data_IF_349005459259
#
_entry.id   IF_349005459259
#
_cell.length_a   1.000
_cell.length_b   1.000
_cell.length_c   1.000
_cell.angle_alpha   90.00
_cell.angle_beta   90.00
_cell.angle_gamma   90.00
#
_symmetry.space_group_name_H-M   'P 1'
#
loop_
_entity.id
_entity.type
_entity.pdbx_description
1 polymer ?
#
# COMPACT_ATOMS: atom_id res chain seq x y z
N UNK A 1 -17.33 25.04 -7.39
CA UNK A 1 -16.70 23.57 -7.48
C UNK A 1 -15.99 23.47 -6.13
N UNK A 2 -16.20 22.67 -5.87
CA UNK A 2 -16.50 22.52 -4.25
C UNK A 2 -15.06 21.67 -4.03
N UNK A 3 -13.93 21.89 -3.42
CA UNK A 3 -12.87 21.14 -2.71
C UNK A 3 -13.36 20.24 -2.39
N UNK A 4 -13.21 18.88 -3.03
CA UNK A 4 -13.61 18.23 -1.86
C UNK A 4 -11.78 17.94 -0.80
N UNK A 5 -11.92 17.91 0.18
CA UNK A 5 -11.16 17.97 0.64
C UNK A 5 -11.13 16.54 1.12
N UNK A 6 -9.63 15.76 0.66
CA UNK A 6 -9.28 14.43 0.88
C UNK A 6 -9.29 14.37 2.36
N UNK A 7 -10.48 13.91 3.13
CA UNK A 7 -9.93 13.30 4.30
C UNK A 7 -10.08 11.95 4.37
N UNK A 8 -8.35 11.84 5.26
CA UNK A 8 -8.01 10.26 5.35
C UNK A 8 -9.19 10.08 5.83
N UNK A 9 -9.52 8.78 5.10
CA UNK A 9 -10.33 7.21 5.27
C UNK A 9 -9.83 6.92 6.88
N UNK A 10 -10.53 6.42 7.45
CA UNK A 10 -9.87 5.39 9.38
C UNK A 10 -9.09 4.58 8.68
N UNK A 11 -9.31 3.38 7.77
CA UNK A 11 -8.68 2.87 6.81
C UNK A 11 -7.35 3.04 6.79
N UNK A 12 -6.76 4.08 6.28
CA UNK A 12 -5.52 4.82 5.89
C UNK A 12 -4.71 5.27 7.47
N UNK A 13 -5.72 5.91 8.15
CA UNK A 13 -4.83 5.63 9.49
C UNK A 13 -4.58 4.41 10.23
N UNK A 14 -5.63 3.01 10.04
CA UNK A 14 -5.67 1.53 10.78
C UNK A 14 -3.75 1.34 9.67
N UNK A 15 -3.74 1.74 8.65
CA UNK A 15 -2.90 1.63 7.77
C UNK A 15 -1.35 1.99 7.97
N UNK A 16 -1.73 2.92 8.35
CA UNK A 16 -0.26 4.17 8.50
C UNK A 16 0.12 3.76 10.30
N UNK A 17 -0.61 3.23 11.16
CA UNK A 17 -0.52 2.80 12.76
C UNK A 17 -0.21 0.95 12.33
N UNK A 18 0.06 0.39 11.99
CA UNK A 18 -0.07 -1.01 11.58
C UNK A 18 1.59 -0.74 11.32
N UNK A 19 1.57 0.19 10.16
CA UNK A 19 3.04 0.15 9.44
C UNK A 19 4.51 0.85 10.36
N UNK A 20 3.58 1.65 11.90
CA UNK A 20 4.81 2.65 12.43
C UNK A 20 4.78 1.45 13.51
N UNK A 21 3.51 0.79 13.69
CA UNK A 21 3.99 -0.13 15.43
C UNK A 21 4.58 -1.33 14.77
N UNK A 22 3.85 -1.99 13.64
CA UNK A 22 4.21 -3.22 13.62
C UNK A 22 5.03 -3.37 11.88
N UNK A 23 6.13 -2.60 11.64
CA UNK A 23 6.61 -2.37 10.62
C UNK A 23 7.21 -3.73 9.65
N UNK A 24 7.40 -4.67 10.35
CA UNK A 24 7.76 -5.86 9.63
C UNK A 24 7.08 -6.35 9.01
N UNK A 25 5.31 -6.17 9.44
CA UNK A 25 4.23 -7.14 8.56
C UNK A 25 4.23 -6.30 6.88
N UNK A 26 5.01 -5.08 6.73
CA UNK A 26 5.42 -4.65 5.61
C UNK A 26 5.71 -6.17 4.69
N UNK A 27 6.80 -6.67 4.55
CA UNK A 27 7.61 -7.25 4.33
C UNK A 27 7.42 -8.61 3.32
N UNK A 28 6.32 -9.42 4.16
CA UNK A 28 5.97 -10.10 3.43
C UNK A 28 4.48 -9.89 1.82
N UNK A 29 4.04 -8.55 2.05
CA UNK A 29 3.46 -7.89 1.27
C UNK A 29 4.41 -7.54 0.13
N UNK A 30 5.44 -6.62 0.52
CA UNK A 30 6.27 -6.33 -0.70
C UNK A 30 6.65 -7.85 -1.32
N UNK A 31 7.44 -8.89 -1.09
CA UNK A 31 7.62 -10.49 -1.02
C UNK A 31 6.83 -10.52 -2.36
N UNK A 32 5.18 -10.49 -1.97
CA UNK A 32 4.14 -10.55 -2.75
C UNK A 32 3.53 -9.96 -3.96
N UNK A 33 4.22 -8.85 -3.35
CA UNK A 33 3.56 -7.90 -4.35
C UNK A 33 4.48 -7.87 -5.41
N UNK A 34 5.71 -7.59 -5.35
CA UNK A 34 7.26 -7.49 -5.79
C UNK A 34 7.70 -8.78 -6.30
N UNK A 35 7.59 -9.76 -6.22
CA UNK A 35 8.05 -10.90 -6.23
C UNK A 35 9.70 -11.28 -5.72
N UNK A 36 9.55 -9.87 -4.41
CA UNK A 36 10.85 -10.33 -3.47
C UNK A 36 10.96 -11.54 -2.67
N UNK A 37 12.27 -11.58 -2.18
CA UNK A 37 12.59 -12.59 -1.21
C UNK A 37 13.31 -12.54 -0.19
N UNK A 38 12.81 -10.99 0.66
CA UNK A 38 12.91 -10.68 2.01
C UNK A 38 12.89 -11.99 2.81
N UNK A 39 13.64 -12.34 3.92
CA UNK A 39 13.69 -13.00 5.42
C UNK A 39 12.80 -12.34 6.04
N UNK A 40 11.82 -11.31 6.09
CA UNK A 40 11.15 -10.62 7.75
C UNK A 40 12.26 -10.11 8.02
N UNK A 41 13.45 -10.22 8.29
CA UNK A 41 14.40 -10.05 9.40
C UNK A 41 14.83 -8.47 8.96
N UNK A 42 15.03 -8.03 7.93
CA UNK A 42 15.74 -6.56 6.94
C UNK A 42 15.31 -5.25 7.70
N UNK A 43 15.73 -4.32 7.73
CA UNK A 43 16.13 -3.20 8.61
C UNK A 43 15.12 -2.64 7.40
N UNK A 44 13.79 -1.83 7.98
CA UNK A 44 12.71 -0.91 7.68
C UNK A 44 13.32 0.26 7.76
N UNK A 45 13.43 1.37 6.55
CA UNK A 45 13.82 3.34 7.03
C UNK A 45 12.89 3.54 6.31
N UNK A 46 11.76 4.18 6.81
CA UNK A 46 10.66 4.82 6.80
C UNK A 46 11.26 6.62 6.05
N UNK A 47 10.96 7.21 5.26
CA UNK A 47 10.74 8.40 4.30
C UNK A 47 10.12 9.52 5.34
N UNK A 48 10.39 10.57 5.18
CA UNK A 48 9.59 11.53 5.88
C UNK A 48 8.61 11.19 5.35
N UNK A 49 7.11 11.26 5.46
CA UNK A 49 5.29 11.36 5.03
C UNK A 49 5.15 12.46 4.56
N UNK A 50 5.97 13.75 4.98
CA UNK A 50 5.42 15.60 4.81
C UNK A 50 6.09 15.61 3.47
N UNK A 51 5.43 15.85 2.38
CA UNK A 51 5.81 16.79 1.27
C UNK A 51 4.79 17.70 0.93
N UNK A 52 6.02 19.21 1.01
CA UNK A 52 5.11 20.26 0.73
C UNK A 52 5.13 20.35 -0.64
N UNK A 53 4.25 20.63 -1.29
CA UNK A 53 3.95 21.13 -2.75
C UNK A 53 3.23 22.48 -2.65
N UNK A 54 4.13 23.08 -3.36
CA UNK A 54 4.03 24.61 -3.85
C UNK A 54 3.22 24.90 -4.96
N UNK A 55 2.11 25.26 -4.74
CA UNK A 55 0.80 25.84 -5.67
C UNK A 55 1.56 27.06 -6.04
N UNK A 56 0.85 27.25 -7.23
CA UNK A 56 1.25 28.76 -7.86
C UNK A 56 0.63 29.89 -7.29
N UNK A 57 -0.49 29.75 -6.53
CA UNK A 57 -1.05 30.10 -5.99
C UNK A 57 -0.87 30.77 -4.06
N UNK A 58 0.28 29.96 -3.78
CA UNK A 58 1.04 30.42 -2.27
C UNK A 58 -0.23 29.75 -1.24
N UNK A 59 -0.53 28.67 -1.54
CA UNK A 59 -0.91 27.79 -0.86
C UNK A 59 0.18 26.82 -0.54
N UNK A 60 0.56 26.33 0.41
CA UNK A 60 1.10 24.87 1.06
C UNK A 60 0.23 24.21 1.39
N UNK A 61 0.18 23.30 -0.18
CA UNK A 61 -0.97 22.01 0.35
C UNK A 61 0.10 20.67 0.87
N UNK A 62 -0.05 20.72 2.31
CA UNK A 62 0.89 19.37 2.56
C UNK A 62 -0.32 18.39 2.33
N UNK A 63 0.82 17.49 1.33
CA UNK A 63 0.78 16.01 0.61
C UNK A 63 0.96 15.07 1.34
N UNK A 64 0.33 14.10 1.95
CA UNK A 64 1.05 13.39 3.33
C UNK A 64 0.84 12.04 2.03
N UNK A 65 1.88 11.47 1.57
CA UNK A 65 2.15 10.31 1.33
C UNK A 65 1.55 9.04 1.55
N UNK A 66 0.84 8.16 1.60
CA UNK A 66 0.73 7.21 2.36
C UNK A 66 2.13 6.54 2.96
N UNK A 67 2.65 5.41 2.43
CA UNK A 67 4.29 5.21 2.85
C UNK A 67 5.17 4.83 1.82
N UNK A 68 6.30 5.80 2.02
CA UNK A 68 7.56 5.72 1.69
C UNK A 68 8.27 5.12 2.26
N UNK A 69 9.11 4.20 2.16
CA UNK A 69 10.30 3.33 2.71
C UNK A 69 11.38 2.94 2.10
N UNK A 70 12.20 2.42 2.69
CA UNK A 70 13.42 1.68 2.32
C UNK A 70 13.68 0.18 3.25
N UNK A 71 14.31 -1.19 2.56
CA UNK A 71 14.40 -1.99 3.15
C UNK A 71 15.92 -2.34 2.87
N UNK A 72 16.49 -2.36 3.82
CA UNK A 72 17.99 -2.74 3.97
C UNK A 72 18.16 -3.59 3.78
N UNK A 73 19.24 -4.42 2.68
CA UNK A 73 19.59 -6.12 2.29
C UNK A 73 20.52 -6.01 1.63
N UNK A 74 20.94 -6.78 0.99
CA UNK A 74 21.86 -7.16 -0.18
C UNK A 74 22.42 -5.88 -1.19
N UNK A 75 21.01 -5.44 -1.41
CA UNK A 75 20.77 -4.38 -2.32
C UNK A 75 19.73 -3.82 -1.66
N UNK A 76 20.07 -2.20 -1.16
CA UNK A 76 18.89 -1.60 -0.78
C UNK A 76 17.75 -0.99 -1.69
N UNK A 77 16.78 -1.28 -1.51
CA UNK A 77 15.50 -0.83 -2.36
C UNK A 77 14.56 0.20 -1.40
N UNK A 78 13.97 0.97 -2.89
CA UNK A 78 13.06 2.17 -2.65
C UNK A 78 11.86 1.48 -2.51
N UNK A 79 10.11 1.51 -1.49
CA UNK A 79 9.49 1.54 -2.06
C UNK A 79 8.79 2.48 -1.88
N UNK A 80 7.23 2.62 -2.55
CA UNK A 80 6.04 3.63 -2.14
C UNK A 80 5.02 2.62 -2.47
N UNK A 81 4.16 2.65 -1.20
CA UNK A 81 2.95 1.87 -1.11
C UNK A 81 2.15 2.45 -0.59
N UNK A 82 0.89 2.82 -1.61
CA UNK A 82 -0.44 3.22 -1.25
C UNK A 82 -1.62 2.74 -0.78
N UNK A 83 -2.46 2.55 0.18
CA UNK A 83 -3.37 1.69 0.43
C UNK A 83 -4.38 2.65 0.07
N UNK A 84 -5.73 2.06 -0.75
CA UNK A 84 -6.51 2.93 -1.56
C UNK A 84 -8.00 2.16 -1.28
N UNK A 85 -9.11 2.66 -0.60
CA UNK A 85 -10.12 1.88 0.24
C UNK A 85 -10.90 1.52 -1.79
N UNK A 86 -10.72 2.40 -2.73
CA UNK A 86 -11.14 2.04 -4.17
C UNK A 86 -10.59 2.58 -4.95
N UNK A 87 -10.94 2.57 -6.65
CA UNK A 87 -10.11 2.79 -7.59
C UNK A 87 -10.38 4.20 -7.47
N UNK A 88 -9.19 5.47 -7.89
CA UNK A 88 -9.75 6.76 -8.53
C UNK A 88 -8.56 7.19 -9.67
N UNK A 89 -9.13 7.92 -10.28
CA UNK A 89 -8.48 8.52 -11.56
C UNK A 89 -7.32 9.41 -11.65
N UNK A 90 -7.28 10.27 -10.26
CA UNK A 90 -6.33 10.59 -9.73
C UNK A 90 -5.30 10.17 -9.03
N UNK A 91 -5.34 9.08 -9.30
CA UNK A 91 -4.48 7.77 -8.71
C UNK A 91 -2.92 7.66 -9.66
N UNK A 92 -2.79 8.21 -10.66
CA UNK A 92 -1.28 7.83 -11.68
C UNK A 92 -0.82 9.15 -11.01
N UNK A 93 -1.70 10.34 -11.12
CA UNK A 93 -1.33 11.90 -10.84
C UNK A 93 -0.15 11.61 -9.49
N UNK A 94 -0.96 11.07 -8.46
CA UNK A 94 -0.44 11.48 -7.43
C UNK A 94 0.93 10.45 -7.26
N UNK A 95 0.49 9.14 -7.71
CA UNK A 95 2.21 8.64 -7.82
C UNK A 95 2.99 9.05 -8.66
N UNK A 96 3.18 9.52 -9.95
CA UNK A 96 3.67 10.02 -10.72
C UNK A 96 4.33 11.70 -9.67
N UNK A 97 3.24 12.37 -8.84
CA UNK A 97 4.19 13.28 -8.49
C UNK A 97 4.74 12.45 -6.87
N UNK A 98 4.40 11.93 -6.49
CA UNK A 98 5.35 11.09 -5.11
C UNK A 98 6.04 10.60 -5.61
N UNK A 99 6.23 9.59 -6.40
CA UNK A 99 7.56 9.08 -7.10
C UNK A 99 8.62 9.80 -7.19
N UNK A 100 8.36 11.18 -8.29
CA UNK A 100 8.80 11.86 -8.34
C UNK A 100 9.84 12.66 -7.01
N UNK A 101 9.29 12.84 -6.18
CA UNK A 101 9.48 13.67 -5.16
C UNK A 101 10.59 12.69 -4.11
N UNK A 102 10.11 11.50 -3.92
CA UNK A 102 10.90 10.46 -3.28
C UNK A 102 11.90 9.95 -3.74
N UNK A 103 12.22 10.28 -5.38
CA UNK A 103 13.53 10.61 -6.08
C UNK A 103 14.48 11.54 -6.24
N UNK A 104 13.98 12.47 -6.02
CA UNK A 104 14.59 14.02 -5.66
C UNK A 104 15.00 13.71 -4.39
N UNK A 105 14.32 13.11 -3.26
CA UNK A 105 15.43 13.65 -1.81
C UNK A 105 16.35 13.15 -2.00
N UNK A 106 16.48 11.87 -2.58
CA UNK A 106 18.10 11.12 -2.58
C UNK A 106 18.79 11.38 -4.21
N UNK A 107 18.10 12.63 -4.88
CA UNK A 107 19.08 12.74 -5.93
C UNK A 107 20.20 13.22 -5.75
N UNK A 108 20.99 12.72 -6.85
CA UNK A 108 23.00 13.40 -6.98
C UNK A 108 22.77 14.26 -8.12
N UNK A 109 23.77 15.45 -7.40
CA UNK A 109 24.20 16.07 -8.94
C UNK A 109 25.96 15.70 -9.08
N UNK A 110 25.84 15.09 -10.16
CA UNK A 110 27.54 15.47 -10.80
C UNK A 110 27.63 16.31 -12.02
N UNK A 111 28.43 17.29 -12.02
CA UNK A 111 28.39 18.33 -12.90
C UNK A 111 27.20 18.95 -13.18
N UNK A 112 27.22 19.04 -14.73
CA UNK A 112 25.71 19.37 -15.19
C UNK A 112 24.96 17.89 -15.04
N UNK A 113 24.86 16.93 -14.05
CA UNK A 113 23.72 15.49 -14.54
C UNK A 113 23.05 15.88 -12.91
N UNK A 114 21.66 15.60 -12.95
CA UNK A 114 21.10 15.01 -11.63
C UNK A 114 20.88 13.78 -12.52
N UNK A 115 20.92 12.68 -11.58
CA UNK A 115 20.22 11.04 -11.56
C UNK A 115 19.38 11.11 -10.04
N UNK A 116 18.45 10.34 -10.41
CA UNK A 116 17.54 10.42 -9.45
C UNK A 116 16.49 9.21 -9.95
N UNK A 117 16.45 8.46 -8.97
CA UNK A 117 15.87 6.69 -8.63
C UNK A 117 14.44 6.80 -8.49
N UNK A 118 13.72 6.57 -9.10
CA UNK A 118 12.63 6.48 -9.14
C UNK A 118 12.06 4.83 -8.00
N UNK A 119 11.44 5.40 -6.75
CA UNK A 119 11.11 4.12 -5.85
C UNK A 119 10.43 2.85 -7.00
N UNK A 120 9.86 1.42 -6.34
CA UNK A 120 9.30 0.14 -6.49
C UNK A 120 7.63 0.59 -5.88
N UNK A 121 7.07 0.93 -6.75
CA UNK A 121 5.55 1.86 -6.43
C UNK A 121 4.27 0.23 -6.55
N UNK A 122 3.72 0.78 -5.64
CA UNK A 122 1.98 -0.21 -5.91
C UNK A 122 1.26 -0.06 -4.78
N UNK A 123 0.55 -0.42 -5.25
CA UNK A 123 -1.12 -0.17 -4.89
C UNK A 123 -2.25 -1.13 -4.32
N UNK A 124 -2.56 -0.86 -2.70
CA UNK A 124 -2.94 -1.41 -2.28
C UNK A 124 -4.62 -1.75 -2.28
N UNK A 125 -5.62 -2.27 -2.81
CA UNK A 125 -6.58 -1.92 -3.28
C UNK A 125 -7.42 -2.57 -2.38
N UNK A 126 -8.11 -2.16 -1.14
CA UNK A 126 -9.02 -2.85 -0.32
C UNK A 126 -10.27 -3.19 -0.60
N UNK A 127 -10.51 -2.71 -1.79
CA UNK A 127 -12.62 -3.19 -2.81
C UNK A 127 -11.96 -2.59 -4.27
N UNK A 128 -12.23 -4.03 -4.84
CA UNK A 128 -11.89 -3.95 -6.56
C UNK A 128 -13.59 -4.41 -7.08
N UNK A 129 -13.32 -4.52 -8.70
CA UNK A 129 -14.12 -4.29 -9.38
C UNK A 129 -13.23 -5.55 -10.35
N UNK A 130 -13.94 -5.80 -11.27
CA UNK A 130 -13.81 -6.49 -12.60
C UNK A 130 -12.95 -5.98 -13.55
N UNK A 131 -13.32 -4.21 -13.11
CA UNK A 131 -12.55 -3.73 -14.12
C UNK A 131 -11.41 -2.90 -13.90
N UNK A 132 -10.51 -3.60 -12.38
CA UNK A 132 -9.55 -2.63 -11.98
C UNK A 132 -8.62 -3.51 -12.41
N UNK A 133 -7.73 -3.17 -13.13
CA UNK A 133 -6.40 -3.99 -13.38
C UNK A 133 -5.04 -4.06 -12.28
N UNK A 134 -4.45 -5.51 -13.17
CA UNK A 134 -3.24 -5.88 -12.38
C UNK A 134 -2.04 -4.95 -12.31
N UNK A 135 -2.02 -3.93 -13.14
CA UNK A 135 -1.04 -3.06 -13.05
C UNK A 135 -1.13 -1.76 -14.02
N UNK A 136 -0.84 -0.52 -13.00
CA UNK A 136 -1.40 0.32 -13.21
C UNK A 136 0.17 0.88 -14.21
N UNK A 137 0.24 1.84 -15.51
CA UNK A 137 1.33 2.70 -16.52
C UNK A 137 1.54 3.89 -16.45
N UNK A 138 2.90 4.43 -15.84
CA UNK A 138 3.28 5.79 -16.11
C UNK A 138 3.93 5.76 -17.20
N UNK A 139 3.49 6.83 -18.32
CA UNK A 139 4.23 6.77 -19.31
C UNK A 139 4.54 8.49 -19.33
N UNK A 140 6.28 8.72 -19.18
CA UNK A 140 6.67 10.17 -19.81
C UNK A 140 7.21 10.02 -20.80
N UNK A 141 6.78 10.85 -21.60
CA UNK A 141 7.27 11.42 -23.18
C UNK A 141 7.84 12.51 -23.01
N UNK A 142 9.07 12.58 -23.49
CA UNK A 142 10.44 13.60 -23.10
C UNK A 142 10.95 13.86 -24.60
N UNK A 143 11.66 15.08 -25.13
CA UNK A 143 12.34 15.35 -26.62
C UNK A 143 13.24 14.44 -26.89
N UNK A 144 13.98 13.91 -25.38
CA UNK A 144 14.89 12.97 -25.53
C UNK A 144 14.08 10.92 -26.06
N UNK A 145 13.06 10.73 -25.69
CA UNK A 145 12.47 9.55 -26.27
C UNK A 145 11.04 9.14 -24.96
N UNK A 146 10.95 8.33 -24.66
CA UNK A 146 9.54 7.69 -24.03
C UNK A 146 10.04 6.80 -22.92
N UNK A 147 9.80 6.97 -21.85
CA UNK A 147 10.65 6.03 -20.63
C UNK A 147 8.68 5.32 -19.69
N UNK A 148 8.61 4.08 -20.07
CA UNK A 148 7.75 3.71 -18.86
C UNK A 148 7.63 2.87 -18.06
N UNK A 149 7.15 2.85 -16.11
CA UNK A 149 7.30 2.10 -15.18
C UNK A 149 6.15 1.75 -15.07
N UNK A 150 5.72 0.51 -14.45
CA UNK A 150 4.58 0.54 -13.42
C UNK A 150 4.57 0.55 -12.22
N UNK A 151 3.30 0.57 -12.13
CA UNK A 151 2.75 0.88 -10.54
C UNK A 151 2.01 -0.25 -10.16
N UNK A 152 2.42 -1.65 -9.52
CA UNK A 152 1.69 -2.68 -9.35
C UNK A 152 0.73 -2.83 -8.21
N UNK A 153 -0.35 -3.80 -8.81
CA UNK A 153 -1.79 -3.97 -7.74
C UNK A 153 -2.13 -5.05 -7.11
N UNK A 154 -2.00 -4.89 -5.59
CA UNK A 154 -2.50 -5.93 -4.97
C UNK A 154 -4.14 -5.20 -4.91
N UNK A 155 -4.77 -6.75 -4.69
CA UNK A 155 -6.38 -7.12 -4.41
C UNK A 155 -6.83 -7.35 -2.97
N UNK A 156 -6.98 -6.99 -1.98
CA UNK A 156 -6.83 -7.79 -0.82
C UNK A 156 -8.25 -8.81 -0.68
N UNK A 157 -8.92 -8.48 -1.38
CA UNK A 157 -10.57 -9.30 -1.21
C UNK A 157 -10.15 -10.39 -2.08
N UNK A 158 -9.09 -10.74 -3.07
CA UNK A 158 -8.64 -12.01 -3.76
C UNK A 158 -7.62 -12.51 -2.60
N UNK A 159 -7.42 -12.47 -1.53
CA UNK A 159 -7.05 -13.59 -0.76
C UNK A 159 -7.86 -14.18 0.04
N UNK A 160 -7.72 -15.29 0.19
CA UNK A 160 -8.62 -16.08 1.11
C UNK A 160 -7.71 -16.02 2.65
N UNK A 161 -8.66 -16.05 3.59
CA UNK A 161 -8.02 -16.35 5.06
C UNK A 161 -6.96 -17.41 5.17
N UNK A 162 -6.58 -18.45 4.29
CA UNK A 162 -5.74 -19.66 4.40
C UNK A 162 -4.91 -19.14 3.25
N UNK A 163 -4.58 -18.45 2.79
CA UNK A 163 -3.54 -17.62 1.83
C UNK A 163 -2.71 -16.55 2.58
N UNK A 164 -3.56 -15.82 3.54
CA UNK A 164 -3.42 -14.40 4.39
C UNK A 164 -2.50 -15.19 5.47
N UNK A 165 -2.57 -16.45 5.93
CA UNK A 165 -1.66 -16.89 6.89
C UNK A 165 -0.81 -17.74 6.50
N UNK A 166 -0.73 -18.82 5.10
CA UNK A 166 0.34 -19.27 4.38
C UNK A 166 1.43 -18.43 4.04
N UNK A 167 0.87 -16.99 3.71
CA UNK A 167 1.66 -16.51 2.61
C UNK A 167 2.53 -15.13 3.99
N UNK A 168 2.21 -15.40 4.98
CA UNK A 168 2.05 -14.43 6.18
C UNK A 168 1.84 -12.94 5.97
N UNK A 169 0.65 -12.63 5.58
CA UNK A 169 0.15 -11.31 5.13
C UNK A 169 -0.46 -10.94 5.87
N UNK A 170 -0.55 -10.93 7.37
CA UNK A 170 -1.02 -10.12 8.63
C UNK A 170 -1.37 -9.33 8.40
N UNK A 171 -0.62 -8.05 7.83
CA UNK A 171 -0.73 -6.99 7.08
C UNK A 171 -2.41 -6.45 6.59
N UNK A 172 -3.02 -7.53 6.03
CA UNK A 172 -4.25 -7.90 5.54
C UNK A 172 -5.72 -7.97 5.95
N UNK A 173 -4.99 -8.86 7.41
CA UNK A 173 -5.88 -9.13 8.62
C UNK A 173 -6.96 -7.70 9.22
N UNK A 174 -6.72 -6.82 9.49
CA UNK A 174 -7.80 -5.63 9.77
C UNK A 174 -8.48 -5.60 8.73
N UNK A 175 -8.50 -5.48 7.37
CA UNK A 175 -8.82 -5.41 6.27
C UNK A 175 -9.55 -6.70 5.70
N UNK A 176 -9.66 -7.48 6.19
CA UNK A 176 -10.14 -8.80 5.94
C UNK A 176 -12.39 -8.23 5.91
N UNK A 177 -12.50 -7.61 6.99
CA UNK A 177 -13.41 -7.66 6.72
C UNK A 177 -14.53 -7.06 5.44
N UNK A 178 -13.32 -6.77 4.64
CA UNK A 178 -13.52 -5.81 3.17
C UNK A 178 -14.84 -7.03 1.98
N UNK A 179 -13.79 -8.76 2.25
CA UNK A 179 -14.09 -9.70 1.62
C UNK A 179 -15.49 -10.38 1.87
N UNK A 180 -16.31 -9.64 3.04
CA UNK A 180 -17.77 -9.71 3.86
C UNK A 180 -18.99 -8.80 3.13
N UNK A 181 -18.05 -7.34 2.81
CA UNK A 181 -19.07 -6.43 2.54
C UNK A 181 -20.12 -6.36 1.73
N UNK A 182 -20.02 -6.89 0.75
CA UNK A 182 -21.14 -7.08 -0.36
C UNK A 182 -22.04 -8.10 0.39
N UNK A 183 -21.87 -8.71 1.13
CA UNK A 183 -22.50 -9.84 2.15
C UNK A 183 -23.79 -9.38 3.31
N UNK A 184 -23.17 -8.05 3.50
CA UNK A 184 -23.64 -7.68 5.11
C UNK A 184 -25.07 -7.82 5.50
N UNK A 185 -25.66 -7.39 4.46
CA UNK A 185 -27.47 -7.33 4.27
C UNK A 185 -27.77 -9.07 4.36
N UNK A 186 -26.99 -9.62 3.72
CA UNK A 186 -27.19 -11.65 3.97
C UNK A 186 -27.17 -11.67 5.47
N UNK A 187 -26.25 -11.52 6.23
CA UNK A 187 -25.36 -11.84 7.28
C UNK A 187 -26.67 -11.13 8.61
N UNK A 188 -27.03 -9.81 8.21
CA UNK A 188 -28.31 -9.62 9.11
C UNK A 188 -29.40 -10.56 9.34
N UNK A 189 -29.59 -10.79 8.10
CA UNK A 189 -31.31 -11.91 7.67
C UNK A 189 -31.18 -13.29 7.98
N UNK A 190 -29.74 -14.00 7.84
CA UNK A 190 -29.60 -15.30 8.15
C UNK A 190 -28.58 -15.68 8.73
N UNK A 191 -28.79 -16.14 9.85
CA UNK A 191 -28.22 -16.62 11.32
C UNK A 191 -27.30 -17.40 11.41
N UNK A 192 -27.42 -18.50 10.08
CA UNK A 192 -26.51 -19.13 9.46
C UNK A 192 -25.17 -18.90 8.80
N UNK A 193 -25.47 -17.44 7.73
CA UNK A 193 -24.75 -17.11 7.38
C UNK A 193 -23.83 -16.48 8.42
N UNK A 194 -24.11 -15.32 9.21
CA UNK A 194 -23.77 -14.98 10.39
C UNK A 194 -22.87 -15.83 10.88
N UNK A 195 -23.12 -17.01 11.25
CA UNK A 195 -22.40 -17.88 12.21
C UNK A 195 -20.90 -18.30 11.41
N UNK A 196 -20.83 -18.10 10.36
CA UNK A 196 -20.04 -18.73 9.43
C UNK A 196 -18.46 -17.52 9.38
N UNK A 197 -19.36 -16.50 9.45
CA UNK A 197 -18.49 -15.19 9.56
C UNK A 197 -18.02 -15.13 10.93
N UNK A 198 -18.18 -15.31 12.01
CA UNK A 198 -18.36 -15.46 13.14
C UNK A 198 -16.97 -16.05 13.64
N UNK A 199 -17.03 -17.61 12.97
CA UNK A 199 -16.36 -18.76 13.09
C UNK A 199 -14.75 -18.15 11.94
N UNK A 200 -15.31 -17.74 11.10
CA UNK A 200 -13.72 -16.84 10.42
C UNK A 200 -12.58 -16.48 11.41
N UNK A 201 -13.80 -15.65 12.28
CA UNK A 201 -13.06 -13.80 12.65
C UNK A 201 -12.57 -15.12 14.40
N UNK A 202 -13.53 -15.98 14.70
CA UNK A 202 -12.90 -17.03 16.10
C UNK A 202 -11.33 -17.24 15.19
N UNK A 203 -11.20 -18.57 13.68
CA UNK A 203 -10.13 -18.47 13.56
C UNK A 203 -8.83 -17.75 13.52
N UNK A 204 -9.17 -16.68 12.70
CA UNK A 204 -8.41 -14.92 13.10
C UNK A 204 -7.78 -15.26 14.49
N UNK A 205 -8.54 -15.09 15.58
CA UNK A 205 -8.26 -14.83 16.52
C UNK A 205 -7.63 -15.71 17.22
N UNK A 206 -7.78 -16.61 17.18
CA UNK A 206 -6.68 -18.50 17.40
C UNK A 206 -5.22 -18.17 17.00
N UNK A 207 -5.68 -18.20 15.82
CA UNK A 207 -4.29 -18.53 14.69
C UNK A 207 -3.34 -17.05 14.93
N UNK A 208 -3.92 -15.74 15.74
CA UNK A 208 -3.31 -14.66 15.76
C UNK A 208 -2.33 -15.20 17.66
N UNK A 209 -3.27 -15.51 18.20
CA UNK A 209 -2.44 -16.17 19.67
C UNK A 209 -1.83 -17.25 19.51
N UNK A 210 -1.91 -18.36 18.82
CA UNK A 210 -0.87 -18.78 17.97
C UNK A 210 0.20 -18.78 18.19
N UNK A 211 0.72 -17.60 16.63
CA UNK A 211 1.80 -16.64 16.49
C UNK A 211 2.48 -15.83 17.21
N UNK A 212 1.58 -15.39 18.24
CA UNK A 212 2.04 -14.74 19.67
C UNK A 212 2.35 -15.63 20.96
N UNK A 213 2.25 -17.04 20.74
CA UNK A 213 2.74 -17.39 22.00
C UNK A 213 4.34 -18.21 20.83
N UNK A 214 4.35 -18.53 19.79
CA UNK A 214 5.67 -18.73 19.08
C UNK A 214 6.49 -17.65 19.00
N UNK A 215 6.10 -16.34 19.26
CA UNK A 215 7.16 -15.33 19.66
C UNK A 215 7.15 -14.90 18.39
N UNK A 216 6.42 -14.76 17.17
CA UNK A 216 5.91 -14.14 16.33
C UNK A 216 5.59 -12.73 16.18
#
# INVERSE_FOLDING_TARGET
MDNVRITNTPYDDVFRTLLNDCSSLIIPVINEVFGEHYSGQEKIVFSPNEHFLNQQDGNEDERITDTSFKIEGKESKKYHLECQSSTDNSMLIRFFEYDTQIALDEGTIKGSILTVTLPHSAVLFLRHFASTPDTLKIRMVTPGGTVEYDVLVMKSQLYTLEEIFEKNLLLLIPFYIFSHETRFDEYEKDKAKLKILQKEYEQIKNKLEELLNQGA
#
